data_IF_130065454637
#
_entry.id   IF_130065454637
#
_cell.length_a   1.000
_cell.length_b   1.000
_cell.length_c   1.000
_cell.angle_alpha   90.00
_cell.angle_beta   90.00
_cell.angle_gamma   90.00
#
_symmetry.space_group_name_H-M   'P 1'
#
loop_
_entity.id
_entity.type
_entity.pdbx_description
1 polymer ?
#
# COMPACT_ATOMS: atom_id res chain seq x y z
N UNK A 1 -1.50 -20.75 -7.82
CA UNK A 1 -1.36 -19.68 -8.87
C UNK A 1 -0.69 -18.58 -8.31
N UNK A 2 0.67 -17.80 -8.83
CA UNK A 2 1.65 -17.53 -8.26
C UNK A 2 1.47 -15.96 -8.65
N UNK A 3 1.99 -15.36 -7.07
CA UNK A 3 1.68 -13.72 -6.81
C UNK A 3 2.95 -13.33 -7.64
N UNK A 4 1.97 -12.12 -8.34
CA UNK A 4 2.79 -11.08 -9.17
C UNK A 4 3.26 -10.03 -7.69
N UNK A 5 4.04 -9.25 -7.47
CA UNK A 5 4.40 -8.13 -6.81
C UNK A 5 4.46 -7.28 -7.80
N UNK A 6 3.68 -6.18 -8.03
CA UNK A 6 2.82 -5.75 -8.78
C UNK A 6 4.00 -5.21 -9.51
N UNK A 7 3.71 -5.45 -11.48
CA UNK A 7 5.21 -4.99 -12.04
C UNK A 7 4.36 -3.80 -12.11
N UNK A 8 5.18 -2.10 -13.02
CA UNK A 8 4.90 -0.85 -13.28
C UNK A 8 3.44 -1.17 -14.00
N UNK A 9 3.72 -2.46 -14.79
CA UNK A 9 2.32 -2.38 -15.31
C UNK A 9 0.90 -2.48 -14.48
N UNK A 10 0.96 -3.11 -13.07
CA UNK A 10 0.32 -3.02 -12.21
C UNK A 10 0.05 -2.25 -11.30
N UNK A 11 0.59 -0.78 -11.66
CA UNK A 11 0.79 0.13 -10.59
C UNK A 11 -0.95 0.93 -10.34
N UNK A 12 -1.94 1.06 -10.84
CA UNK A 12 -3.31 1.39 -10.82
C UNK A 12 -3.71 0.74 -9.94
N UNK A 13 -4.58 1.27 -9.06
CA UNK A 13 -4.97 0.88 -7.43
C UNK A 13 -4.14 -0.12 -6.46
N UNK A 14 -2.94 0.20 -7.32
CA UNK A 14 -2.39 -0.76 -6.25
C UNK A 14 -2.13 0.53 -4.75
N UNK A 15 -1.21 -0.59 -3.56
CA UNK A 15 -0.85 0.44 -2.72
C UNK A 15 0.12 1.42 -3.20
N UNK A 16 1.18 0.55 -4.01
CA UNK A 16 2.18 1.57 -4.66
C UNK A 16 1.77 3.35 -4.70
N UNK A 17 0.38 3.34 -5.36
CA UNK A 17 -0.18 3.82 -6.28
C UNK A 17 -0.77 5.21 -4.70
N UNK A 18 -0.73 4.67 -3.74
CA UNK A 18 -1.44 5.09 -2.52
C UNK A 18 -0.54 5.57 -1.69
N UNK A 19 0.68 5.23 -1.75
CA UNK A 19 1.43 5.76 -1.24
C UNK A 19 2.36 7.26 -2.13
N UNK A 20 2.23 7.55 -3.05
CA UNK A 20 2.62 7.80 -4.21
C UNK A 20 1.67 9.30 -4.31
N UNK A 21 0.10 8.71 -3.80
CA UNK A 21 -0.87 10.01 -3.87
C UNK A 21 -0.49 10.78 -2.42
N UNK A 22 -0.25 10.14 -1.54
CA UNK A 22 -0.26 10.08 -0.01
C UNK A 22 1.01 11.32 0.15
N UNK A 23 1.61 10.82 -0.49
CA UNK A 23 3.27 12.03 -0.64
C UNK A 23 2.99 12.83 -1.50
N UNK A 24 2.30 13.39 -2.36
CA UNK A 24 1.93 14.79 -3.57
C UNK A 24 1.05 15.19 -2.65
N UNK A 25 -0.19 14.80 -1.65
CA UNK A 25 -0.80 15.35 -0.92
C UNK A 25 -0.32 15.99 0.20
N UNK A 26 0.78 15.34 0.78
CA UNK A 26 1.55 16.40 2.18
C UNK A 26 2.66 17.07 1.61
N UNK A 27 3.07 17.22 0.32
CA UNK A 27 3.86 18.27 -0.51
C UNK A 27 3.06 19.22 -0.77
N UNK A 28 2.45 19.11 -1.43
CA UNK A 28 1.42 20.03 -1.18
C UNK A 28 0.45 21.10 -0.21
N UNK A 29 0.34 20.04 0.63
CA UNK A 29 -0.46 20.77 2.00
C UNK A 29 0.53 21.70 3.06
N UNK A 30 1.88 20.98 2.93
CA UNK A 30 3.08 21.91 3.12
C UNK A 30 3.73 22.85 2.62
N UNK A 31 2.72 23.53 1.37
CA UNK A 31 3.20 24.60 0.35
C UNK A 31 4.35 24.36 -0.30
N UNK A 32 4.79 22.94 -1.05
CA UNK A 32 5.87 22.18 -1.43
C UNK A 32 5.32 22.38 -2.82
N UNK A 33 6.24 22.25 -4.08
CA UNK A 33 5.56 21.59 -5.19
C UNK A 33 5.47 20.06 -5.26
N UNK A 34 4.42 20.02 -5.57
CA UNK A 34 3.75 18.42 -6.23
C UNK A 34 4.90 17.99 -6.77
N UNK A 35 4.46 16.24 -6.78
CA UNK A 35 5.36 15.48 -7.39
C UNK A 35 5.21 15.51 -8.91
N UNK A 36 6.40 15.27 -10.39
CA UNK A 36 6.08 15.73 -11.13
C UNK A 36 5.40 14.50 -11.56
N UNK A 37 4.03 14.03 -12.76
CA UNK A 37 3.26 13.39 -12.88
C UNK A 37 3.60 13.30 -14.52
N UNK A 38 4.11 13.78 -15.20
CA UNK A 38 5.11 13.38 -16.73
C UNK A 38 5.69 11.84 -16.30
N UNK A 39 5.28 10.97 -17.41
CA UNK A 39 5.89 9.90 -17.73
C UNK A 39 7.55 10.02 -18.10
N UNK A 40 8.49 9.83 -16.90
CA UNK A 40 9.91 10.47 -16.96
C UNK A 40 10.39 9.38 -16.39
N UNK A 41 12.03 9.10 -16.72
CA UNK A 41 12.39 8.08 -16.33
C UNK A 41 12.34 8.25 -14.85
N UNK A 42 12.97 9.59 -13.96
CA UNK A 42 12.48 9.91 -12.40
C UNK A 42 11.64 9.18 -12.10
N UNK A 43 9.74 9.46 -12.34
CA UNK A 43 8.48 8.94 -12.18
C UNK A 43 8.71 7.48 -12.46
N UNK A 44 9.58 6.75 -13.03
CA UNK A 44 9.03 5.23 -13.44
C UNK A 44 9.96 4.51 -12.05
N UNK A 45 11.17 5.46 -11.85
CA UNK A 45 12.14 4.72 -10.82
C UNK A 45 11.64 5.57 -9.30
N UNK A 46 10.57 6.14 -8.99
CA UNK A 46 9.71 6.45 -7.81
C UNK A 46 8.52 5.66 -7.63
N UNK A 47 8.39 5.34 -8.69
CA UNK A 47 7.10 3.87 -9.02
C UNK A 47 7.71 2.64 -8.46
N UNK A 48 9.20 2.68 -9.04
CA UNK A 48 9.58 0.85 -8.83
C UNK A 48 10.22 1.24 -7.21
N UNK A 49 10.61 2.21 -6.94
CA UNK A 49 10.44 2.30 -5.26
C UNK A 49 9.34 1.76 -4.59
N UNK A 50 8.46 2.78 -4.79
CA UNK A 50 7.25 2.81 -4.13
C UNK A 50 6.30 1.06 -3.88
N UNK A 51 6.49 0.68 -5.35
CA UNK A 51 6.40 -1.50 -5.36
C UNK A 51 6.94 -1.84 -4.77
N UNK A 52 8.88 -1.37 -4.59
CA UNK A 52 9.33 -2.62 -3.34
C UNK A 52 8.83 -1.90 -1.77
N UNK A 53 8.28 -0.68 -1.67
CA UNK A 53 8.00 -0.83 -0.31
C UNK A 53 6.53 -1.52 0.14
N UNK A 54 5.57 -1.19 -1.08
CA UNK A 54 4.57 -1.66 -0.58
C UNK A 54 4.61 -3.37 -0.62
N UNK A 55 5.43 -3.84 -1.48
CA UNK A 55 6.11 -5.56 -1.17
C UNK A 55 6.85 -5.47 -0.30
N UNK A 56 7.65 -5.04 0.44
CA UNK A 56 7.91 -5.08 1.80
C UNK A 56 7.19 -5.48 3.32
N UNK A 57 5.84 -4.23 3.36
CA UNK A 57 5.23 -3.50 4.00
C UNK A 57 3.88 -4.88 3.87
N UNK A 58 3.65 -5.68 3.48
CA UNK A 58 3.02 -6.29 2.65
C UNK A 58 3.50 -8.07 3.31
N UNK A 59 4.84 -8.53 2.76
CA UNK A 59 5.73 -9.37 3.09
C UNK A 59 5.47 -9.44 4.64
N UNK A 60 6.09 -8.06 5.25
CA UNK A 60 6.36 -8.33 6.57
C UNK A 60 4.94 -8.36 7.68
N UNK A 61 3.69 -7.54 6.86
CA UNK A 61 2.37 -7.89 8.07
C UNK A 61 1.91 -9.38 7.50
N UNK A 62 2.40 -10.15 6.23
CA UNK A 62 2.11 -11.36 6.34
C UNK A 62 2.99 -12.80 6.97
N UNK A 63 4.17 -12.51 7.18
CA UNK A 63 4.74 -12.89 8.56
C UNK A 63 4.24 -13.05 9.89
N UNK A 64 3.83 -11.80 9.72
CA UNK A 64 3.43 -11.15 11.28
C UNK A 64 1.80 -11.60 11.41
N UNK A 65 1.10 -12.51 10.38
CA UNK A 65 -0.59 -11.91 10.26
C UNK A 65 -1.32 -12.77 11.51
N UNK A 66 -0.05 -13.66 12.51
CA UNK A 66 -0.86 -14.22 13.23
C UNK A 66 -0.77 -13.06 14.99
N UNK A 67 -0.38 -12.10 14.65
CA UNK A 67 -0.43 -10.85 15.71
C UNK A 67 -1.23 -9.86 15.39
N UNK A 68 -2.15 -9.78 14.29
CA UNK A 68 -3.13 -9.12 13.52
C UNK A 68 -4.35 -9.21 13.92
N UNK A 69 -5.05 -8.66 14.59
CA UNK A 69 -6.33 -9.25 15.62
C UNK A 69 -7.43 -7.54 15.05
N UNK A 70 -8.24 -7.71 15.13
CA UNK A 70 -9.60 -6.59 15.05
C UNK A 70 -10.83 -6.87 16.33
N UNK A 71 -10.43 -5.93 17.06
CA UNK A 71 -11.68 -6.05 18.03
C UNK A 71 -12.85 -4.93 17.81
N UNK A 72 -13.70 -5.49 17.74
CA UNK A 72 -15.18 -4.65 17.02
C UNK A 72 -16.38 -5.00 18.11
N UNK A 73 -17.27 -4.21 18.13
CA UNK A 73 -18.17 -4.44 19.01
C UNK A 73 -19.36 -4.64 17.98
N UNK A 74 -20.00 -5.61 18.57
CA UNK A 74 -21.42 -6.21 17.85
C UNK A 74 -22.52 -6.36 18.79
N UNK A 75 -23.40 -5.82 18.45
CA UNK A 75 -24.99 -5.79 19.50
C UNK A 75 -24.64 -5.21 20.98
N UNK A 76 -23.49 -4.92 21.25
CA UNK A 76 -22.55 -4.75 23.03
C UNK A 76 -22.08 -5.33 23.36
N UNK A 77 -21.90 -6.46 22.30
CA UNK A 77 -20.61 -7.87 22.63
C UNK A 77 -19.26 -7.20 21.73
N UNK A 78 -18.82 -7.11 22.90
CA UNK A 78 -16.92 -7.29 22.45
C UNK A 78 -16.41 -8.82 21.75
N UNK A 79 -15.70 -8.21 20.85
CA UNK A 79 -15.76 -9.52 19.43
C UNK A 79 -13.77 -9.35 19.12
N UNK A 80 -13.34 -10.42 19.46
CA UNK A 80 -12.18 -10.11 17.94
C UNK A 80 -12.14 -11.13 17.58
N UNK A 81 -11.44 -10.69 16.09
CA UNK A 81 -11.18 -11.64 15.04
C UNK A 81 -9.67 -11.51 14.26
N UNK A 82 -9.34 -12.99 13.82
CA UNK A 82 -7.74 -12.98 13.07
C UNK A 82 -7.99 -11.98 11.74
N UNK A 83 -7.37 -11.31 11.46
CA UNK A 83 -7.09 -10.54 9.83
C UNK A 83 -6.66 -11.91 9.36
N UNK A 84 -6.90 -12.22 7.84
CA UNK A 84 -6.27 -12.36 6.62
C UNK A 84 -6.27 -11.94 5.41
N UNK A 85 -4.91 -11.59 5.11
CA UNK A 85 -4.46 -10.66 4.46
C UNK A 85 -4.53 -11.78 3.59
N UNK A 86 -5.46 -11.31 2.33
CA UNK A 86 -5.67 -12.02 0.83
C UNK A 86 -4.78 -10.83 0.32
N UNK A 87 -4.19 -11.52 -0.86
CA UNK A 87 -3.03 -10.75 -1.84
C UNK A 87 -4.00 -10.38 -3.30
N UNK A 88 -5.31 -10.14 -3.28
CA UNK A 88 -6.01 -10.76 -4.34
C UNK A 88 -6.20 -8.29 -4.32
N UNK A 89 -5.43 -7.79 -6.09
CA UNK A 89 -5.52 -6.65 -5.90
C UNK A 89 -4.74 -5.52 -5.13
N UNK A 90 -3.41 -6.54 -4.85
CA UNK A 90 -2.45 -5.70 -4.59
C UNK A 90 -0.91 -5.57 -5.57
#
# INVERSE_FOLDING_TARGET
>A
MAIKPGTLDDFSASMAEAIEQSLNTSLIADGLPGLPMEDTPERRDRRRLFVAIARGVIGHLKAQQASMVVHYDDDGVSRTTSVTLGTTGI
#
